data_IF_928515897753
#
_entry.id   IF_928515897753
#
_cell.length_a   1.000
_cell.length_b   1.000
_cell.length_c   1.000
_cell.angle_alpha   90.00
_cell.angle_beta   90.00
_cell.angle_gamma   90.00
#
_symmetry.space_group_name_H-M   'P 1'
#
loop_
_entity.id
_entity.type
_entity.pdbx_description
1 polymer ?
#
# COMPACT_ATOMS: atom_id res chain seq x y z
N UNK A 1 29.58 -17.20 -19.62
CA UNK A 1 28.66 -17.94 -18.29
C UNK A 1 27.93 -16.10 -18.33
N UNK A 2 26.81 -16.22 -19.28
CA UNK A 2 25.65 -15.38 -19.48
C UNK A 2 24.29 -15.96 -19.48
N UNK A 3 24.31 -16.99 -20.08
CA UNK A 3 23.29 -17.82 -19.87
C UNK A 3 22.55 -18.50 -19.39
N UNK A 4 23.75 -18.90 -17.90
CA UNK A 4 23.47 -19.45 -16.69
C UNK A 4 22.72 -18.69 -15.73
N UNK A 5 23.20 -17.34 -15.53
CA UNK A 5 22.75 -16.18 -14.74
C UNK A 5 21.15 -15.56 -15.12
N UNK A 6 21.02 -15.94 -16.40
CA UNK A 6 19.47 -14.90 -17.29
C UNK A 6 18.16 -16.36 -16.60
N UNK A 7 18.60 -17.71 -16.63
CA UNK A 7 17.87 -18.52 -16.32
C UNK A 7 17.62 -18.84 -14.96
N UNK A 8 18.42 -18.55 -14.40
CA UNK A 8 18.23 -18.17 -12.86
C UNK A 8 17.77 -16.96 -12.41
N UNK A 9 17.86 -16.04 -12.95
CA UNK A 9 16.78 -14.46 -12.46
C UNK A 9 15.45 -15.20 -12.63
N UNK A 10 15.13 -15.47 -14.17
CA UNK A 10 13.93 -15.95 -14.71
C UNK A 10 13.17 -16.62 -13.67
N UNK A 11 13.63 -18.34 -13.22
CA UNK A 11 13.44 -19.49 -11.98
C UNK A 11 12.91 -18.16 -10.97
N UNK A 12 13.65 -17.70 -10.52
CA UNK A 12 13.78 -17.14 -9.24
C UNK A 12 12.56 -15.80 -9.09
N UNK A 13 12.06 -15.66 -10.30
CA UNK A 13 11.12 -14.35 -10.31
C UNK A 13 9.58 -15.22 -10.14
N UNK A 14 9.64 -16.55 -11.40
CA UNK A 14 8.48 -17.38 -11.34
C UNK A 14 7.86 -17.93 -10.07
N UNK A 15 9.47 -18.03 -8.96
CA UNK A 15 9.04 -19.13 -8.20
C UNK A 15 8.48 -17.71 -7.00
N UNK A 16 9.09 -16.90 -6.93
CA UNK A 16 8.69 -16.04 -6.06
C UNK A 16 6.96 -15.36 -6.49
N UNK A 17 6.62 -15.23 -7.63
CA UNK A 17 5.47 -14.67 -7.81
C UNK A 17 4.26 -16.02 -8.04
N UNK A 18 4.72 -17.12 -7.81
CA UNK A 18 3.26 -18.47 -7.31
C UNK A 18 3.55 -18.12 -6.04
N UNK A 19 4.48 -17.89 -4.81
CA UNK A 19 4.48 -17.54 -3.23
C UNK A 19 3.83 -16.76 -3.29
N UNK A 20 4.07 -15.54 -3.82
CA UNK A 20 2.79 -14.27 -3.75
C UNK A 20 2.06 -14.48 -3.73
N UNK A 21 1.42 -14.96 -5.15
CA UNK A 21 -0.02 -15.57 -5.24
C UNK A 21 -0.86 -16.67 -4.78
N UNK A 22 -0.01 -17.10 -3.42
CA UNK A 22 -0.07 -18.70 -2.59
C UNK A 22 -0.31 -17.57 -1.15
N UNK A 23 0.58 -16.53 -1.23
CA UNK A 23 0.03 -15.74 0.25
C UNK A 23 -1.21 -15.05 0.11
N UNK A 24 -1.21 -13.94 -0.71
CA UNK A 24 -2.24 -13.62 -1.24
C UNK A 24 -3.84 -14.60 -1.11
N UNK A 25 -3.69 -15.58 -2.02
CA UNK A 25 -5.12 -16.17 -1.80
C UNK A 25 -5.45 -16.65 -0.15
N UNK A 26 -4.38 -17.08 0.56
CA UNK A 26 -4.13 -17.29 1.74
C UNK A 26 -4.79 -15.60 2.63
N UNK A 27 -4.23 -14.71 2.50
CA UNK A 27 -4.72 -13.55 3.34
C UNK A 27 -6.49 -13.31 2.88
N UNK A 28 -6.79 -13.91 1.70
CA UNK A 28 -8.24 -13.39 1.26
C UNK A 28 -9.17 -14.37 1.91
N UNK A 29 -8.62 -14.97 3.08
CA UNK A 29 -9.60 -16.02 4.01
C UNK A 29 -9.68 -14.99 5.16
N UNK A 30 -11.03 -15.42 5.56
CA UNK A 30 -11.43 -14.35 6.93
C UNK A 30 -10.47 -14.33 7.99
N UNK A 31 -10.03 -15.58 8.80
CA UNK A 31 -8.95 -15.42 9.51
C UNK A 31 -7.11 -14.87 9.16
N UNK A 32 -6.95 -14.74 7.78
CA UNK A 32 -5.56 -14.27 7.02
C UNK A 32 -6.21 -12.89 7.29
N UNK A 33 -7.05 -12.37 7.01
CA UNK A 33 -7.54 -10.96 7.01
C UNK A 33 -7.45 -10.21 8.72
N UNK A 34 -7.99 -11.12 9.26
CA UNK A 34 -7.77 -10.43 10.50
C UNK A 34 -6.40 -10.75 11.49
N UNK A 35 -5.64 -11.93 10.93
CA UNK A 35 -4.21 -11.84 11.13
C UNK A 35 -3.49 -11.00 10.76
N UNK A 36 -3.45 -10.57 9.64
CA UNK A 36 -3.29 -9.39 9.01
C UNK A 36 -3.23 -8.08 9.76
N UNK A 37 -4.33 -7.77 9.80
CA UNK A 37 -4.71 -6.60 10.80
C UNK A 37 -3.92 -6.57 11.97
N UNK A 38 -3.88 -7.19 13.02
CA UNK A 38 -3.09 -7.73 13.79
C UNK A 38 -1.68 -7.48 13.80
N UNK A 39 -0.77 -7.85 12.81
CA UNK A 39 0.39 -7.85 12.27
C UNK A 39 0.96 -6.84 12.56
N UNK A 40 -0.29 -5.75 11.55
CA UNK A 40 -0.30 -4.41 10.59
C UNK A 40 0.75 -3.67 11.79
N UNK A 41 0.72 -3.33 12.97
CA UNK A 41 1.29 -2.60 13.89
C UNK A 41 2.67 -2.51 13.80
N UNK A 42 2.86 -4.11 14.13
CA UNK A 42 4.62 -4.86 14.09
C UNK A 42 4.96 -4.28 13.37
N UNK A 43 5.08 -4.27 12.11
CA UNK A 43 5.37 -3.93 10.67
C UNK A 43 5.54 -2.68 10.22
N UNK A 44 4.33 -1.62 10.49
CA UNK A 44 4.37 -0.53 10.32
C UNK A 44 3.64 0.58 11.63
N UNK A 45 4.83 0.53 12.62
CA UNK A 45 4.33 1.19 13.48
C UNK A 45 3.66 2.63 13.75
N UNK A 46 3.54 3.27 12.36
CA UNK A 46 2.73 4.37 12.21
C UNK A 46 1.61 3.85 12.03
N UNK A 47 0.79 2.93 11.59
CA UNK A 47 -0.47 2.32 11.82
C UNK A 47 -1.46 2.51 12.63
N UNK A 48 -0.83 2.85 13.99
CA UNK A 48 -1.41 3.17 15.21
C UNK A 48 -1.83 4.89 15.47
N UNK A 49 -1.32 5.64 14.34
CA UNK A 49 -2.19 7.23 13.92
C UNK A 49 -2.87 7.13 13.22
N UNK A 50 -3.76 5.64 12.52
CA UNK A 50 -4.79 5.68 11.21
C UNK A 50 -6.15 5.11 12.68
N UNK A 51 -7.22 5.86 11.95
CA UNK A 51 -8.47 5.22 12.71
C UNK A 51 -8.74 3.94 12.14
N UNK A 52 -9.82 3.48 12.91
CA UNK A 52 -10.46 1.72 12.19
C UNK A 52 -10.67 1.80 10.56
N UNK A 53 -11.13 2.98 10.02
CA UNK A 53 -11.56 2.95 8.80
C UNK A 53 -10.10 3.02 7.59
N UNK A 54 -9.85 4.33 8.23
CA UNK A 54 -8.29 4.35 7.43
C UNK A 54 -7.03 3.02 7.14
N UNK A 55 -6.89 2.67 8.58
CA UNK A 55 -6.54 1.15 8.85
C UNK A 55 -7.09 -0.16 7.49
N UNK A 56 -8.33 -0.34 7.66
CA UNK A 56 -9.06 -0.95 6.59
C UNK A 56 -8.73 -0.67 5.08
N UNK A 57 -9.09 0.99 4.94
CA UNK A 57 -8.45 1.40 3.59
C UNK A 57 -6.91 0.96 3.02
N UNK A 58 -5.91 1.35 3.88
CA UNK A 58 -4.41 1.03 3.86
C UNK A 58 -4.48 -0.90 3.57
N UNK A 59 -5.09 -1.53 4.29
CA UNK A 59 -4.97 -2.84 4.20
C UNK A 59 -5.45 -3.32 2.65
N UNK A 60 -6.59 -2.99 2.08
CA UNK A 60 -7.01 -2.84 0.92
C UNK A 60 -5.88 -2.93 -0.34
N UNK A 61 -6.25 -1.57 -0.35
CA UNK A 61 -4.79 -0.51 -1.10
C UNK A 61 -3.41 -1.81 -1.26
N UNK A 62 -3.05 -1.74 0.25
CA UNK A 62 -1.82 -2.73 0.37
C UNK A 62 -1.70 -4.11 -0.36
N UNK A 63 -3.43 -4.82 -0.25
CA UNK A 63 -3.53 -5.87 -0.36
C UNK A 63 -3.64 -5.97 -2.28
N UNK A 64 -4.21 -5.06 -2.85
CA UNK A 64 -4.21 -4.51 -4.11
C UNK A 64 -2.79 -4.50 -4.90
N UNK A 65 -2.19 -3.25 -4.07
CA UNK A 65 -0.94 -3.04 -4.91
C UNK A 65 0.29 -4.30 -5.20
N UNK A 66 0.30 -4.95 -3.88
CA UNK A 66 0.86 -6.25 -3.92
C UNK A 66 0.64 -7.83 -4.91
N UNK A 67 -1.15 -7.69 -5.02
CA UNK A 67 -1.55 -8.31 -5.64
C UNK A 67 -0.99 -7.58 -7.36
N UNK A 68 -0.96 -6.95 -7.54
CA UNK A 68 -0.78 -6.61 -8.62
C UNK A 68 0.77 -6.22 -9.16
N UNK A 69 2.04 -6.08 -8.06
CA UNK A 69 3.25 -6.92 -8.19
C UNK A 69 3.86 -7.90 -8.49
N UNK A 70 2.44 -8.96 -7.87
CA UNK A 70 2.59 -10.19 -8.47
C UNK A 70 2.21 -10.42 -9.68
N UNK A 71 1.44 -10.48 -10.04
CA UNK A 71 0.66 -10.56 -11.50
C UNK A 71 1.50 -9.62 -12.17
N UNK A 72 1.89 -8.61 -12.32
CA UNK A 72 1.93 -6.85 -13.32
C UNK A 72 3.64 -6.96 -13.47
N UNK A 73 3.97 -7.03 -12.06
CA UNK A 73 5.49 -6.57 -11.76
C UNK A 73 5.80 -5.06 -10.90
N UNK A 74 4.12 -4.46 -11.10
CA UNK A 74 4.12 -3.30 -10.48
C UNK A 74 4.75 -2.43 -8.94
N UNK A 75 5.72 -3.34 -9.01
CA UNK A 75 6.23 -3.09 -7.23
C UNK A 75 6.24 -1.57 -7.09
N UNK A 76 5.87 -0.48 -7.40
CA UNK A 76 6.12 0.90 -7.76
C UNK A 76 4.72 1.06 -6.86
N UNK A 77 3.14 0.43 -7.11
CA UNK A 77 1.93 1.17 -6.82
C UNK A 77 2.24 0.46 -5.13
N UNK A 78 3.35 -0.50 -4.98
CA UNK A 78 3.21 -1.27 -3.18
C UNK A 78 4.12 0.29 -2.46
N UNK A 79 5.13 0.36 -3.13
CA UNK A 79 5.63 1.70 -2.45
C UNK A 79 5.02 2.83 -1.97
N UNK A 80 4.04 3.16 -3.46
CA UNK A 80 3.17 4.45 -3.62
C UNK A 80 2.33 4.36 -2.57
N UNK A 81 1.46 3.22 -2.32
CA UNK A 81 1.02 2.70 -1.07
C UNK A 81 1.42 3.31 0.42
N UNK A 82 2.70 2.65 0.81
CA UNK A 82 3.39 2.78 1.89
C UNK A 82 3.62 4.29 2.23
N UNK A 83 4.07 5.11 0.96
CA UNK A 83 4.73 6.09 1.22
C UNK A 83 3.25 7.14 1.88
N UNK A 84 2.02 7.24 0.89
CA UNK A 84 0.74 8.04 1.48
C UNK A 84 0.33 7.83 2.60
N UNK A 85 0.01 6.22 2.81
CA UNK A 85 -0.67 6.21 3.75
C UNK A 85 0.51 6.74 5.34
N UNK A 86 1.79 6.48 5.34
CA UNK A 86 2.23 7.00 6.04
C UNK A 86 2.36 8.86 6.32
N UNK A 87 2.26 9.43 5.19
CA UNK A 87 1.64 11.19 5.49
C UNK A 87 0.90 11.06 5.76
N UNK A 88 -0.56 9.98 5.80
CA UNK A 88 -1.80 10.23 6.73
C UNK A 88 -1.36 10.34 8.01
N UNK A 89 -0.80 9.03 8.22
CA UNK A 89 -0.21 8.82 9.94
C UNK A 89 -0.11 9.87 10.10
N UNK A 90 1.35 10.44 9.79
CA UNK A 90 1.95 11.87 10.14
C UNK A 90 0.88 12.69 10.39
N UNK A 91 -0.23 13.25 9.59
CA UNK A 91 -0.70 14.26 9.85
C UNK A 91 -1.77 13.81 10.50
N UNK A 92 -2.23 12.40 10.77
CA UNK A 92 -2.81 12.30 12.48
C UNK A 92 -2.47 12.40 13.63
N UNK A 93 -1.11 12.14 13.12
CA UNK A 93 -0.28 12.21 14.75
C UNK A 93 -0.20 13.57 15.16
N UNK A 94 -0.20 14.29 14.64
CA UNK A 94 -0.38 16.05 14.44
C UNK A 94 -1.80 17.11 14.90
N UNK A 95 -2.35 17.02 16.14
CA UNK A 95 -3.36 17.64 15.95
C UNK A 95 -3.68 18.96 15.32
N UNK A 96 -2.40 20.08 15.48
CA UNK A 96 -2.37 21.20 14.89
C UNK A 96 -2.49 20.90 12.85
N UNK A 97 -1.59 19.83 12.68
CA UNK A 97 -2.23 19.47 10.96
C UNK A 97 -3.17 18.73 10.93
N UNK A 98 -4.01 18.06 10.97
CA UNK A 98 -5.06 17.66 11.29
C UNK A 98 -5.90 18.30 11.30
N UNK A 99 -6.11 19.00 12.56
CA UNK A 99 -6.93 20.46 12.15
C UNK A 99 -6.93 21.50 10.76
N UNK A 100 -5.68 21.29 10.19
CA UNK A 100 -5.55 22.31 8.62
C UNK A 100 -5.68 21.66 7.92
N UNK A 101 -5.84 20.09 7.83
CA UNK A 101 -5.90 19.03 6.73
C UNK A 101 -7.73 19.13 6.49
N UNK A 102 -8.47 19.56 7.75
CA UNK A 102 -9.63 19.04 7.88
C UNK A 102 -10.45 20.67 7.45
N UNK A 103 -9.46 21.65 7.72
CA UNK A 103 -10.09 22.98 7.43
C UNK A 103 -10.56 22.60 5.91
N UNK A 104 -12.28 23.53 6.19
CA UNK A 104 -12.40 23.61 4.33
C UNK A 104 -11.71 24.84 3.41
N UNK A 105 -11.38 24.03 2.57
CA UNK A 105 -10.95 25.20 1.70
C UNK A 105 -11.78 26.17 1.36
N UNK A 106 -12.24 26.46 1.63
CA UNK A 106 -13.50 27.36 1.12
C UNK A 106 -13.79 27.64 -0.18
N UNK A 107 -14.35 28.26 -0.92
CA UNK A 107 -15.05 28.54 -2.42
C UNK A 107 -13.47 29.44 -2.99
N UNK A 108 -12.45 28.64 -2.70
CA UNK A 108 -11.11 29.37 -3.51
C UNK A 108 -10.64 28.83 -4.81
N UNK A 109 -10.65 29.43 -5.72
CA UNK A 109 -10.16 29.03 -7.84
C UNK A 109 -9.01 28.41 -7.02
N UNK A 110 -8.42 26.88 -7.15
CA UNK A 110 -7.35 26.70 -7.28
C UNK A 110 -6.48 26.98 -8.19
N UNK A 111 -7.13 27.35 -9.40
CA UNK A 111 -6.58 27.42 -11.02
C UNK A 111 -7.48 26.56 -11.71
N UNK A 112 -6.93 26.48 -13.19
CA UNK A 112 -7.71 26.25 -14.17
C UNK A 112 -7.20 24.40 -13.96
N UNK A 113 -7.84 24.00 -13.99
CA UNK A 113 -7.32 22.24 -14.10
C UNK A 113 -7.26 22.06 -15.93
N UNK A 114 -5.58 21.75 -15.88
CA UNK A 114 -4.99 21.62 -17.13
C UNK A 114 -4.87 20.69 -17.93
N UNK A 115 -6.08 19.78 -18.35
CA UNK A 115 -6.47 18.37 -18.33
C UNK A 115 -5.66 18.00 -19.75
N UNK A 116 -4.46 17.33 -19.58
CA UNK A 116 -3.51 17.15 -21.03
C UNK A 116 -4.46 15.22 -21.72
N UNK A 117 -4.91 16.00 -22.87
CA UNK A 117 -5.24 14.95 -23.49
C UNK A 117 -4.36 13.91 -24.22
#
# INVERSE_FOLDING_TARGET
>A
MVLTTAIYAERAEENLTTASRLFLALLKQDDGAKSLLLALPEVFPWVRHLDAEEVREFTVELLEALSDAAELGAREAVHRAIVSWRATARINADPDQLREALRPLGDVDLGPVEVHE
#
